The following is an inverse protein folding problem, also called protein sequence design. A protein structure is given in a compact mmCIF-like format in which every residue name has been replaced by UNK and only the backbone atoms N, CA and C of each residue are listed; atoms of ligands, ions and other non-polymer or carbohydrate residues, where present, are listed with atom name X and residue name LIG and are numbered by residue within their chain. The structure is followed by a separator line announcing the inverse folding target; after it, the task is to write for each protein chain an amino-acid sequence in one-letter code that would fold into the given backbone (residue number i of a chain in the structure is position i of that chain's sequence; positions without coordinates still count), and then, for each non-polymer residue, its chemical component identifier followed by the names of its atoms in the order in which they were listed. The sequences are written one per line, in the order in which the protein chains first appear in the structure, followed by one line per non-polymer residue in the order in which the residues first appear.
data_IF_166644482764
#
_entry.id   IF_166644482764
#
_cell.length_a   1.000
_cell.length_b   1.000
_cell.length_c   1.000
_cell.angle_alpha   90.00
_cell.angle_beta   90.00
_cell.angle_gamma   90.00
#
_symmetry.space_group_name_H-M   'P 1'
#
loop_
_entity.id
_entity.type
_entity.pdbx_description
1 polymer ?
#
# COMPACT_ATOMS: atom_id res chain seq x y z
N UNK A 1 10.61 57.43 -15.61
CA UNK A 1 12.20 58.00 -15.76
C UNK A 1 13.26 57.69 -15.04
N UNK A 2 13.65 57.65 -16.72
CA UNK A 2 15.35 57.17 -16.76
C UNK A 2 15.66 55.58 -16.62
N UNK A 3 15.95 54.78 -17.96
CA UNK A 3 16.99 54.57 -18.85
C UNK A 3 18.61 54.40 -17.77
N UNK A 4 19.34 53.41 -18.36
CA UNK A 4 19.92 53.29 -19.29
C UNK A 4 21.40 52.22 -18.84
N UNK A 5 21.55 51.46 -20.21
CA UNK A 5 22.50 51.20 -20.76
C UNK A 5 23.36 49.95 -20.28
N UNK A 6 22.94 48.59 -20.74
CA UNK A 6 24.10 48.17 -22.06
C UNK A 6 25.38 48.14 -21.97
N UNK A 7 26.43 47.59 -22.09
CA UNK A 7 27.54 47.32 -23.42
C UNK A 7 27.82 46.03 -23.64
N UNK A 8 28.14 46.15 -24.74
CA UNK A 8 28.55 44.73 -25.31
C UNK A 8 30.07 45.09 -25.86
N UNK A 9 30.71 44.45 -25.08
CA UNK A 9 32.37 44.18 -26.08
C UNK A 9 33.16 42.87 -26.34
N UNK A 10 33.21 42.62 -27.65
CA UNK A 10 33.53 41.82 -28.72
C UNK A 10 34.86 42.17 -28.74
N UNK A 11 35.97 41.12 -28.62
CA UNK A 11 36.70 41.11 -29.98
C UNK A 11 37.63 39.92 -29.44
N UNK A 12 37.67 39.11 -30.51
CA UNK A 12 38.88 39.33 -31.62
C UNK A 12 40.09 38.63 -31.49
N UNK A 13 40.14 37.69 -31.86
CA UNK A 13 41.70 36.88 -32.86
C UNK A 13 42.57 37.00 -32.23
N UNK A 14 43.51 35.46 -32.09
CA UNK A 14 45.27 35.42 -33.21
C UNK A 14 44.88 34.07 -33.33
N UNK A 15 45.24 33.35 -34.41
CA UNK A 15 45.61 32.44 -35.15
C UNK A 15 47.26 32.38 -34.56
N UNK A 16 47.82 31.68 -34.66
CA UNK A 16 49.54 31.27 -35.00
C UNK A 16 49.76 29.81 -35.19
N UNK A 17 49.62 29.56 -35.82
CA UNK A 17 50.33 28.06 -37.11
C UNK A 17 51.82 27.92 -36.58
N UNK A 18 52.25 27.32 -35.87
CA UNK A 18 53.32 26.94 -35.96
C UNK A 18 53.20 24.92 -35.96
N UNK A 19 54.23 24.53 -37.30
CA UNK A 19 54.37 23.37 -37.65
C UNK A 19 55.64 23.06 -36.95
N UNK A 20 55.23 22.27 -36.39
CA UNK A 20 56.86 21.36 -35.43
C UNK A 20 56.52 20.01 -36.02
N UNK A 21 57.37 19.33 -36.68
CA UNK A 21 57.27 17.70 -37.23
C UNK A 21 57.81 16.99 -35.86
N UNK A 22 57.16 16.31 -35.13
CA UNK A 22 57.67 15.46 -34.07
C UNK A 22 57.40 13.61 -34.86
N UNK A 23 58.28 12.87 -34.95
CA UNK A 23 58.32 11.30 -35.00
C UNK A 23 57.80 11.15 -33.87
N UNK A 24 56.62 10.34 -34.39
CA UNK A 24 55.57 9.42 -33.50
C UNK A 24 56.53 7.95 -33.63
N UNK A 25 57.20 7.80 -32.93
CA UNK A 25 57.23 6.06 -31.74
C UNK A 25 56.33 5.75 -31.49
N UNK A 26 55.31 4.72 -31.86
CA UNK A 26 54.30 4.43 -31.15
C UNK A 26 54.46 3.26 -30.55
N UNK A 27 54.03 3.10 -29.25
CA UNK A 27 54.33 2.60 -28.16
C UNK A 27 52.46 2.58 -28.01
N UNK A 28 51.33 1.89 -28.85
CA UNK A 28 50.53 1.44 -28.65
C UNK A 28 50.31 0.25 -27.57
N UNK A 29 50.43 1.09 -26.03
CA UNK A 29 49.78 0.07 -25.50
C UNK A 29 48.23 0.63 -25.33
N UNK A 30 47.63 0.37 -26.20
CA UNK A 30 45.97 0.37 -26.07
C UNK A 30 45.65 -1.14 -24.79
N UNK A 31 45.48 -0.66 -23.96
CA UNK A 31 44.95 -1.40 -22.77
C UNK A 31 43.00 -1.47 -22.96
N UNK A 32 42.95 -2.10 -24.21
CA UNK A 32 41.56 -2.56 -23.84
C UNK A 32 41.16 -3.19 -22.58
N UNK A 33 40.63 -1.97 -21.81
CA UNK A 33 39.95 -2.12 -21.33
C UNK A 33 38.68 -3.21 -21.99
N UNK A 34 38.65 -4.63 -21.70
CA UNK A 34 37.48 -5.33 -22.02
C UNK A 34 36.09 -4.93 -20.43
N UNK A 35 35.29 -3.79 -21.74
CA UNK A 35 34.46 -3.80 -20.85
C UNK A 35 33.42 -5.11 -20.82
N UNK A 36 33.62 -5.85 -19.51
CA UNK A 36 32.71 -7.15 -19.33
C UNK A 36 31.42 -6.86 -19.56
N UNK A 37 30.65 -6.95 -21.00
CA UNK A 37 29.28 -6.20 -20.92
C UNK A 37 29.05 -7.82 -19.98
N UNK A 38 28.20 -7.28 -18.69
CA UNK A 38 27.66 -8.02 -17.71
C UNK A 38 26.18 -8.68 -18.64
N UNK A 39 26.05 -10.31 -18.75
CA UNK A 39 25.15 -10.78 -19.20
C UNK A 39 23.83 -10.25 -18.69
N UNK A 40 22.77 -9.76 -19.28
CA UNK A 40 21.78 -9.29 -19.21
C UNK A 40 20.63 -10.27 -19.66
N UNK A 41 19.26 -10.64 -19.25
CA UNK A 41 18.26 -11.27 -19.43
C UNK A 41 16.96 -10.94 -19.19
N UNK A 42 16.20 -11.79 -20.08
CA UNK A 42 14.86 -10.56 -20.18
C UNK A 42 13.75 -11.68 -18.70
N UNK A 43 13.53 -10.38 -17.57
CA UNK A 43 12.51 -10.68 -16.90
C UNK A 43 10.99 -10.44 -17.29
N UNK A 44 10.54 -11.70 -17.30
CA UNK A 44 8.99 -11.52 -17.68
C UNK A 44 8.15 -11.64 -16.47
N UNK A 45 6.81 -11.25 -16.58
CA UNK A 45 5.80 -11.47 -15.29
C UNK A 45 4.69 -12.27 -15.52
N UNK A 46 3.78 -12.90 -14.87
CA UNK A 46 2.49 -13.15 -15.01
C UNK A 46 1.97 -13.01 -13.90
N UNK A 47 0.76 -12.27 -13.21
CA UNK A 47 0.52 -11.85 -12.36
C UNK A 47 -1.08 -12.62 -12.17
N UNK A 48 -0.78 -13.14 -10.90
CA UNK A 48 -2.45 -13.92 -10.64
C UNK A 48 -2.67 -13.09 -8.76
N UNK A 49 -4.06 -13.97 -8.50
CA UNK A 49 -4.29 -13.25 -7.23
C UNK A 49 -4.56 -14.24 -6.55
N UNK A 50 -4.70 -14.54 -5.05
CA UNK A 50 -5.03 -15.46 -4.45
C UNK A 50 -6.89 -15.20 -4.00
N UNK A 51 -7.30 -16.95 -4.32
CA UNK A 51 -8.82 -16.63 -4.84
C UNK A 51 -9.72 -15.80 -5.13
N UNK A 52 -9.09 -15.69 -6.54
CA UNK A 52 -9.22 -14.97 -7.75
C UNK A 52 -9.75 -13.61 -7.35
N UNK A 53 -9.30 -12.91 -6.43
CA UNK A 53 -9.73 -11.86 -5.38
C UNK A 53 -8.88 -10.48 -7.25
N UNK A 54 -9.90 -9.32 -6.99
CA UNK A 54 -9.68 -8.21 -8.20
C UNK A 54 -8.52 -7.84 -8.30
N UNK A 55 -7.70 -7.27 -8.66
CA UNK A 55 -6.39 -7.10 -8.79
C UNK A 55 -7.03 -5.48 -9.74
N UNK A 56 -6.57 -4.75 -8.84
CA UNK A 56 -6.19 -3.27 -8.77
C UNK A 56 -5.25 -2.15 -9.92
N UNK A 57 -5.86 -2.13 -10.81
CA UNK A 57 -4.72 -1.24 -11.44
C UNK A 57 -4.37 -0.47 -11.21
N UNK A 58 -3.43 0.76 -11.81
CA UNK A 58 -2.22 0.60 -12.02
C UNK A 58 -1.55 -0.53 -10.69
N UNK A 59 -0.34 -1.53 -11.09
CA UNK A 59 0.03 -2.20 -10.31
C UNK A 59 1.89 -1.71 -9.84
N UNK A 60 2.38 -1.47 -8.90
CA UNK A 60 4.09 -0.90 -8.86
C UNK A 60 4.71 -2.44 -8.31
N UNK A 61 5.46 -1.88 -8.97
CA UNK A 61 6.55 -2.99 -9.25
C UNK A 61 7.59 -2.63 -8.53
N UNK A 62 8.59 -2.99 -7.74
CA UNK A 62 10.05 -2.87 -7.75
C UNK A 62 10.55 -4.31 -7.37
N UNK A 63 11.89 -3.60 -7.73
CA UNK A 63 13.08 -5.49 -7.83
C UNK A 63 14.03 -4.80 -7.14
N UNK A 64 14.62 -5.42 -6.25
CA UNK A 64 16.21 -5.52 -5.38
C UNK A 64 16.64 -6.73 -5.37
N UNK A 65 18.22 -6.12 -5.46
CA UNK A 65 18.94 -6.86 -5.67
C UNK A 65 19.47 -7.79 -3.89
N UNK A 66 20.24 -8.88 -3.92
CA UNK A 66 20.77 -9.24 -3.00
C UNK A 66 21.52 -8.69 -1.90
N UNK A 67 21.74 -7.17 -2.00
CA UNK A 67 21.91 -6.09 -1.15
C UNK A 67 21.09 -5.07 -0.53
N UNK A 68 19.93 -5.49 -1.16
CA UNK A 68 18.57 -4.66 -0.97
C UNK A 68 18.21 -3.66 -1.46
N UNK A 69 19.01 -3.27 -2.35
CA UNK A 69 19.11 -2.02 -3.47
C UNK A 69 17.79 -2.14 -4.31
N UNK A 70 17.12 -1.20 -4.69
CA UNK A 70 15.65 -0.71 -5.60
C UNK A 70 16.30 -0.81 -6.65
N UNK A 71 16.80 -2.04 -7.81
CA UNK A 71 17.52 -1.64 -8.96
C UNK A 71 16.20 -1.42 -10.06
N UNK A 72 14.82 -1.63 -9.81
CA UNK A 72 14.19 -1.38 -11.28
C UNK A 72 12.28 -1.31 -10.42
N UNK A 73 12.10 0.51 -10.34
CA UNK A 73 10.54 0.73 -10.22
C UNK A 73 9.97 1.52 -10.92
N UNK A 74 8.96 -0.09 -11.35
CA UNK A 74 8.13 0.55 -12.78
C UNK A 74 6.71 0.55 -12.54
N UNK A 75 5.79 0.81 -13.31
CA UNK A 75 4.05 0.81 -13.29
C UNK A 75 4.09 -0.05 -13.90
N UNK A 76 2.95 -0.97 -13.89
CA UNK A 76 2.12 -1.81 -14.52
C UNK A 76 0.51 -0.81 -15.07
N UNK A 77 0.16 -0.70 -15.73
CA UNK A 77 -0.95 0.52 -15.88
C UNK A 77 -2.01 0.17 -15.85
N UNK A 78 -1.88 -1.30 -16.82
CA UNK A 78 -3.69 -1.85 -17.53
C UNK A 78 -3.39 -3.69 -17.81
N UNK A 79 -4.50 -4.63 -17.20
CA UNK A 79 -4.32 -6.00 -17.03
C UNK A 79 -3.07 -6.42 -18.67
N UNK A 80 -3.89 -5.85 -19.61
CA UNK A 80 -3.13 -5.99 -20.87
C UNK A 80 -1.89 -5.83 -21.24
N UNK A 81 -0.72 -4.75 -19.89
CA UNK A 81 0.68 -4.42 -19.95
C UNK A 81 1.05 -5.84 -19.71
N UNK A 82 1.96 -5.99 -20.87
CA UNK A 82 3.48 -6.95 -19.94
C UNK A 82 4.11 -6.25 -19.95
N UNK A 83 5.11 -6.97 -18.61
CA UNK A 83 5.76 -6.26 -18.09
C UNK A 83 7.00 -7.13 -18.61
N UNK A 84 8.42 -6.34 -19.71
CA UNK A 84 9.38 -7.49 -19.77
C UNK A 84 10.68 -6.16 -19.77
N UNK A 85 11.53 -6.53 -18.88
CA UNK A 85 12.69 -5.53 -18.46
C UNK A 85 14.27 -6.34 -18.45
N UNK A 86 15.03 -5.68 -19.10
CA UNK A 86 16.23 -6.48 -19.32
C UNK A 86 17.48 -6.35 -17.52
N UNK A 87 17.55 -7.26 -17.33
CA UNK A 87 18.22 -7.13 -15.79
C UNK A 87 19.28 -7.98 -16.06
N UNK A 88 20.36 -7.37 -15.39
CA UNK A 88 21.78 -8.11 -14.98
C UNK A 88 21.77 -9.56 -14.20
N UNK A 89 22.67 -10.73 -14.21
CA UNK A 89 22.66 -11.58 -13.75
C UNK A 89 22.63 -11.47 -12.32
N UNK A 90 21.88 -12.27 -11.47
CA UNK A 90 21.56 -11.97 -10.18
C UNK A 90 20.82 -12.89 -9.37
N UNK A 91 20.48 -12.42 -7.96
CA UNK A 91 19.51 -12.57 -7.03
C UNK A 91 18.79 -11.56 -6.92
N UNK A 92 17.50 -11.66 -7.00
CA UNK A 92 16.94 -10.72 -6.84
C UNK A 92 15.77 -11.18 -6.14
N UNK A 93 14.90 -9.83 -5.08
CA UNK A 93 13.19 -9.96 -4.75
C UNK A 93 12.49 -9.02 -5.46
N UNK A 94 11.59 -9.54 -5.99
CA UNK A 94 10.51 -8.97 -6.82
C UNK A 94 9.14 -9.00 -5.73
N UNK A 95 8.73 -7.49 -5.58
CA UNK A 95 7.50 -6.86 -4.81
C UNK A 95 6.72 -6.31 -5.72
N UNK A 96 5.61 -6.96 -5.82
CA UNK A 96 4.19 -5.86 -6.57
C UNK A 96 3.08 -5.69 -5.46
N UNK A 97 2.86 -4.23 -5.84
CA UNK A 97 1.93 -3.32 -5.29
C UNK A 97 0.75 -3.97 -5.90
N UNK A 98 -0.73 -3.70 -5.92
CA UNK A 98 -1.90 -3.40 -6.06
C UNK A 98 -2.36 -2.33 -5.17
N UNK A 99 -3.23 -1.53 -5.95
CA UNK A 99 -4.13 -0.92 -4.58
C UNK A 99 -3.79 0.44 -3.95
N UNK A 100 -1.83 0.39 -4.22
CA UNK A 100 -1.47 1.31 -3.84
C UNK A 100 -1.91 2.52 -4.28
N UNK A 101 -2.07 3.79 -3.86
CA UNK A 101 -2.35 5.06 -4.15
C UNK A 101 -1.94 6.27 -3.42
N UNK A 102 -1.55 7.53 -3.93
CA UNK A 102 -1.01 8.68 -3.23
C UNK A 102 -2.30 9.25 -2.42
N UNK A 103 -3.32 8.71 -2.08
CA UNK A 103 -4.25 9.73 -1.31
C UNK A 103 -4.02 8.69 0.26
N UNK A 104 -4.33 7.88 -0.13
CA UNK A 104 -4.54 6.60 0.78
C UNK A 104 -3.27 6.40 1.80
N UNK A 105 -2.07 6.38 1.09
CA UNK A 105 -0.40 5.87 1.55
C UNK A 105 0.47 6.58 1.37
N UNK A 106 1.23 6.68 2.40
CA UNK A 106 2.61 7.27 2.05
C UNK A 106 3.68 6.07 2.24
N UNK A 107 5.08 6.45 1.39
CA UNK A 107 6.45 5.24 1.91
C UNK A 107 7.46 6.53 1.23
N UNK A 108 8.50 5.93 2.04
CA UNK A 108 10.01 6.77 1.73
C UNK A 108 10.38 6.48 0.08
N UNK A 109 11.23 7.58 -0.18
CA UNK A 109 11.59 7.62 -1.18
C UNK A 109 12.34 6.67 -1.83
N UNK A 110 13.97 6.42 -0.83
CA UNK A 110 14.14 5.48 -0.75
C UNK A 110 13.88 3.95 -0.19
N UNK A 111 13.41 3.20 -0.85
CA UNK A 111 12.88 1.90 -0.98
C UNK A 111 13.53 0.81 -0.78
N UNK A 112 14.17 0.43 0.28
CA UNK A 112 14.48 -1.19 0.27
C UNK A 112 12.78 -2.08 0.76
N UNK A 113 13.09 -3.44 1.12
CA UNK A 113 12.20 -4.29 1.33
C UNK A 113 11.64 -4.24 2.74
N UNK A 114 12.53 -3.39 3.66
CA UNK A 114 11.44 -3.19 5.00
C UNK A 114 11.35 -2.02 5.47
N UNK A 115 11.07 -1.20 4.37
CA UNK A 115 10.48 0.43 4.33
C UNK A 115 8.74 -0.17 4.21
N UNK A 116 8.08 0.96 5.07
CA UNK A 116 6.55 0.78 5.67
C UNK A 116 6.16 1.41 4.45
N UNK A 117 4.91 1.31 4.10
CA UNK A 117 4.09 1.78 3.47
C UNK A 117 2.64 1.95 4.60
N UNK A 118 2.88 3.30 4.97
CA UNK A 118 2.13 4.00 6.00
C UNK A 118 0.41 4.28 5.18
N UNK A 119 -0.89 4.39 6.86
CA UNK A 119 -1.74 4.70 5.53
C UNK A 119 -1.72 6.50 6.67
N UNK A 120 -2.63 7.48 5.42
CA UNK A 120 -2.48 8.87 5.89
C UNK A 120 -3.25 9.16 6.74
N UNK A 121 -4.42 8.65 6.74
CA UNK A 121 -5.51 8.98 6.91
C UNK A 121 -6.32 8.23 8.25
N UNK A 122 -6.76 8.51 9.29
CA UNK A 122 -7.27 7.94 10.26
C UNK A 122 -6.93 6.10 10.30
N UNK A 123 -5.90 5.52 10.05
CA UNK A 123 -5.79 4.21 9.72
C UNK A 123 -5.95 3.33 8.95
N UNK A 124 -6.52 4.18 8.33
CA UNK A 124 -7.49 2.95 7.06
C UNK A 124 -7.43 3.71 5.51
N UNK A 125 -8.27 2.60 4.79
CA UNK A 125 -7.96 3.07 3.33
C UNK A 125 -9.24 2.64 2.58
N UNK A 126 -9.89 3.07 1.79
CA UNK A 126 -11.05 3.39 0.94
C UNK A 126 -10.41 1.87 -0.03
N UNK A 127 -9.61 1.64 -0.48
CA UNK A 127 -9.06 0.61 -1.51
C UNK A 127 -8.12 -0.63 -0.86
N UNK A 128 -8.43 -1.84 -1.63
CA UNK A 128 -7.57 -2.49 -0.73
C UNK A 128 -6.33 -2.85 -1.27
N UNK A 129 -4.85 -3.07 -0.22
CA UNK A 129 -3.86 -2.93 -0.64
C UNK A 129 -3.27 -4.38 -0.96
N UNK A 130 -3.24 -5.25 -1.73
CA UNK A 130 -2.52 -6.51 -2.24
C UNK A 130 -1.14 -6.05 -2.30
N UNK A 131 -0.16 -7.43 -1.69
CA UNK A 131 0.90 -7.62 -1.93
C UNK A 131 1.32 -9.16 -2.46
N UNK A 132 2.14 -9.05 -3.50
CA UNK A 132 2.70 -10.11 -4.35
C UNK A 132 4.67 -9.76 -4.22
N UNK A 133 5.28 -11.43 -3.12
CA UNK A 133 6.39 -11.61 -3.48
C UNK A 133 7.14 -12.19 -4.42
N UNK A 134 8.08 -12.39 -4.84
CA UNK A 134 9.02 -13.61 -5.43
C UNK A 134 10.23 -13.52 -5.43
N UNK A 135 11.01 -14.23 -4.91
CA UNK A 135 12.44 -14.32 -5.45
C UNK A 135 13.08 -15.27 -6.66
N UNK A 136 13.74 -14.34 -7.33
CA UNK A 136 14.16 -14.58 -8.94
C UNK A 136 15.71 -15.06 -8.90
N UNK A 137 16.27 -15.78 -9.55
CA UNK A 137 17.93 -16.40 -9.43
C UNK A 137 18.00 -16.11 -11.01
N UNK A 138 18.05 -14.76 -11.68
CA UNK A 138 18.63 -14.62 -13.04
C UNK A 138 19.70 -14.90 -13.82
N UNK A 139 20.02 -16.35 -14.25
CA UNK A 139 20.61 -16.97 -15.08
C UNK A 139 20.58 -17.10 -16.23
N UNK A 140 19.05 -16.98 -16.85
CA UNK A 140 18.71 -16.87 -17.71
C UNK A 140 17.59 -15.95 -18.14
N UNK A 141 16.82 -15.85 -19.30
CA UNK A 141 15.78 -15.29 -20.01
C UNK A 141 14.58 -15.70 -19.21
N UNK A 142 13.72 -15.44 -18.26
CA UNK A 142 12.51 -16.11 -17.84
C UNK A 142 11.25 -14.97 -17.43
N UNK A 143 10.35 -16.04 -17.06
CA UNK A 143 9.12 -15.86 -17.15
C UNK A 143 8.46 -16.64 -15.53
N UNK A 144 7.93 -15.40 -14.40
CA UNK A 144 7.80 -15.94 -13.16
C UNK A 144 6.19 -15.39 -12.61
N UNK A 145 5.51 -15.79 -12.04
CA UNK A 145 4.09 -16.11 -11.63
C UNK A 145 4.39 -15.62 -10.05
N UNK A 146 3.90 -13.80 -10.01
CA UNK A 146 3.26 -13.45 -9.03
C UNK A 146 1.95 -13.16 -8.33
N UNK A 147 1.86 -14.14 -7.10
CA UNK A 147 0.39 -14.80 -6.95
C UNK A 147 -0.19 -13.04 -5.65
N UNK A 148 -0.70 -12.21 -5.92
CA UNK A 148 -1.23 -11.03 -5.23
C UNK A 148 -2.03 -11.88 -3.92
N UNK A 149 -1.95 -10.83 -2.61
CA UNK A 149 -2.29 -11.45 -1.48
C UNK A 149 -3.07 -10.26 -0.62
N UNK A 150 -4.48 -9.98 -0.24
CA UNK A 150 -4.61 -8.99 -0.13
C UNK A 150 -3.72 -8.73 1.65
N UNK A 151 -3.06 -7.40 2.03
CA UNK A 151 -2.36 -7.29 3.09
C UNK A 151 -3.38 -6.41 4.20
N UNK A 152 -4.43 -6.36 3.75
CA UNK A 152 -5.64 -5.60 4.87
C UNK A 152 -6.66 -6.54 5.19
N UNK A 153 -7.66 -6.06 6.11
CA UNK A 153 -8.82 -6.57 6.95
C UNK A 153 -9.71 -5.43 5.81
N UNK A 154 -11.30 -6.39 5.33
CA UNK A 154 -12.06 -5.26 5.61
C UNK A 154 -12.82 -5.53 6.42
N UNK A 155 -13.23 -4.33 6.56
CA UNK A 155 -14.66 -3.82 8.24
C UNK A 155 -16.10 -3.40 7.01
N UNK A 156 -16.83 -3.57 7.58
CA UNK A 156 -17.95 -3.32 7.31
C UNK A 156 -19.50 -3.21 8.25
N UNK A 157 -20.19 -1.78 8.37
CA UNK A 157 -20.96 -2.11 9.42
C UNK A 157 -22.13 -2.41 9.37
N UNK A 158 -23.67 -1.95 10.20
CA UNK A 158 -24.59 -1.50 9.38
C UNK A 158 -25.65 -1.86 10.81
N UNK A 159 -25.61 -0.44 11.30
CA UNK A 159 -26.24 -0.45 12.79
C UNK A 159 -28.30 0.03 12.05
N UNK A 160 -29.04 -0.69 13.35
CA UNK A 160 -30.04 -0.90 12.98
C UNK A 160 -30.95 -0.21 14.39
N UNK A 161 -31.98 0.16 14.37
CA UNK A 161 -32.89 0.64 15.34
C UNK A 161 -32.42 2.35 15.82
N UNK A 162 -31.29 2.80 15.19
CA UNK A 162 -30.62 3.90 15.41
C UNK A 162 -31.67 5.18 16.16
N UNK A 163 -31.39 5.87 17.11
CA UNK A 163 -32.76 7.23 17.33
C UNK A 163 -32.58 7.84 16.15
N UNK A 164 -34.19 8.30 16.00
CA UNK A 164 -34.08 9.09 15.06
C UNK A 164 -33.31 11.27 14.68
N UNK A 165 -33.06 11.13 16.80
CA UNK A 165 -32.54 12.05 17.00
C UNK A 165 -30.58 12.36 16.98
N UNK A 166 -30.31 11.22 16.25
CA UNK A 166 -28.65 10.78 16.10
C UNK A 166 -28.17 11.47 14.58
N UNK A 167 -27.64 11.98 14.45
CA UNK A 167 -27.09 13.04 13.61
C UNK A 167 -25.80 12.52 13.12
N UNK A 168 -24.93 11.96 13.97
CA UNK A 168 -23.62 11.32 13.09
C UNK A 168 -23.27 10.05 13.89
N UNK A 169 -23.17 8.78 13.42
CA UNK A 169 -22.38 7.62 13.82
C UNK A 169 -21.15 7.61 13.39
N UNK A 170 -20.40 7.22 14.04
CA UNK A 170 -19.20 6.51 13.90
C UNK A 170 -18.60 4.90 14.63
N UNK A 171 -17.86 4.29 13.95
CA UNK A 171 -16.89 3.05 15.00
C UNK A 171 -15.56 3.64 14.96
N UNK A 172 -15.23 3.25 16.52
CA UNK A 172 -13.88 2.96 16.02
C UNK A 172 -12.99 2.08 15.97
N UNK A 173 -12.26 1.36 15.87
CA UNK A 173 -12.05 0.15 15.59
C UNK A 173 -10.23 -0.13 16.28
N UNK A 174 -9.57 -0.68 17.05
CA UNK A 174 -8.78 -0.41 17.61
C UNK A 174 -8.10 -1.86 18.31
N UNK A 175 -6.42 -2.68 18.33
CA UNK A 175 -5.96 -1.72 17.79
C UNK A 175 -5.58 -2.48 16.22
N UNK A 176 -5.28 -1.54 15.27
CA UNK A 176 -4.66 -1.50 14.44
C UNK A 176 -3.58 -1.12 14.13
N UNK A 177 -2.68 -1.82 13.00
CA UNK A 177 -1.47 -1.10 12.73
C UNK A 177 -1.65 -0.10 11.43
N UNK A 178 -0.41 1.41 11.89
CA UNK A 178 -0.65 2.25 10.87
C UNK A 178 0.17 1.75 9.46
N UNK A 179 1.00 0.91 9.57
CA UNK A 179 2.01 0.57 8.32
C UNK A 179 2.17 -0.96 8.32
N UNK A 180 2.42 -1.56 6.98
CA UNK A 180 3.01 -2.67 6.41
C UNK A 180 4.01 -2.52 6.03
N UNK A 181 5.21 -3.21 5.39
CA UNK A 181 6.43 -3.59 5.31
C UNK A 181 5.86 -3.87 3.86
N UNK A 182 7.05 -3.43 2.62
CA UNK A 182 6.90 -4.08 1.04
C UNK A 182 7.11 -5.48 1.37
N UNK A 183 8.21 -6.06 2.60
CA UNK A 183 7.66 -7.65 2.86
C UNK A 183 6.67 -7.99 3.14
N UNK A 184 5.39 -7.42 3.82
CA UNK A 184 4.37 -7.69 4.41
C UNK A 184 4.43 -7.93 6.24
N UNK A 185 5.33 -7.24 6.19
CA UNK A 185 5.32 -7.44 8.23
C UNK A 185 4.73 -6.04 8.54
N UNK A 186 3.63 -6.38 9.33
CA UNK A 186 2.70 -5.01 9.97
C UNK A 186 4.02 -4.52 11.07
N UNK A 187 3.60 -2.71 11.17
CA UNK A 187 4.30 -2.22 12.62
C UNK A 187 3.35 -2.43 13.41
N UNK A 188 4.22 -3.23 14.51
CA UNK A 188 3.49 -3.47 15.87
C UNK A 188 3.36 -2.10 17.28
N UNK A 189 2.71 -1.42 16.25
CA UNK A 189 2.00 0.03 17.04
C UNK A 189 0.51 -0.29 17.33
N UNK A 190 -0.19 0.41 18.06
CA UNK A 190 -1.57 0.00 18.47
C UNK A 190 -1.97 1.65 18.19
N UNK A 191 -3.06 1.55 16.79
CA UNK A 191 -3.14 2.61 16.40
C UNK A 191 -5.22 2.52 16.52
N UNK A 192 -5.87 3.41 16.14
CA UNK A 192 -7.07 3.18 15.78
C UNK A 192 -7.59 3.74 14.80
N UNK A 193 -8.13 3.14 14.00
CA UNK A 193 -9.33 3.32 12.68
C UNK A 193 -10.52 4.10 13.23
N UNK A 194 -10.97 5.08 12.40
CA UNK A 194 -11.99 5.68 12.31
C UNK A 194 -13.25 5.61 11.20
N UNK A 195 -14.21 5.25 11.70
CA UNK A 195 -15.04 4.85 10.33
C UNK A 195 -16.40 5.61 10.34
N UNK A 196 -16.50 6.41 9.82
CA UNK A 196 -17.88 7.27 9.97
C UNK A 196 -18.55 5.96 9.19
N UNK A 197 -20.18 6.25 9.75
CA UNK A 197 -21.46 5.71 9.15
C UNK A 197 -22.49 6.80 8.88
N UNK A 198 -22.71 6.20 7.19
CA UNK A 198 -24.22 7.04 7.06
C UNK A 198 -25.51 6.48 6.75
N UNK A 199 -26.70 7.60 7.26
CA UNK A 199 -27.72 6.92 7.24
C UNK A 199 -28.31 6.82 5.65
N UNK A 200 -28.29 5.57 5.85
CA UNK A 200 -29.76 5.00 4.89
C UNK A 200 -31.36 4.30 5.18
N UNK A 201 -31.87 5.35 4.93
CA UNK A 201 -33.20 4.83 5.10
C UNK A 201 -33.34 4.78 6.94
N UNK A 202 -33.37 3.78 7.25
CA UNK A 202 -33.75 3.68 8.57
C UNK A 202 -32.63 2.98 9.40
N UNK A 203 -31.54 2.41 8.47
CA UNK A 203 -30.07 2.26 9.00
C UNK A 203 -28.90 3.38 9.15
N UNK A 204 -27.84 2.60 9.42
CA UNK A 204 -26.59 3.32 9.65
C UNK A 204 -25.88 2.45 8.95
N UNK A 205 -25.00 3.02 7.93
CA UNK A 205 -23.81 1.70 7.05
C UNK A 205 -22.22 2.44 7.13
N UNK A 206 -21.31 2.17 7.15
CA UNK A 206 -19.99 2.26 6.45
C UNK A 206 -19.90 1.82 5.00
N UNK A 207 -19.03 2.36 4.27
CA UNK A 207 -18.40 1.91 3.24
C UNK A 207 -17.50 0.71 3.50
N UNK A 208 -17.11 0.01 2.97
CA UNK A 208 -16.16 -1.24 3.22
C UNK A 208 -14.53 -0.12 3.09
N UNK A 209 -14.10 -0.16 4.50
CA UNK A 209 -13.41 0.07 4.53
C UNK A 209 -11.77 -0.56 5.16
N UNK A 210 -10.66 -0.50 4.88
CA UNK A 210 -9.27 -1.28 4.95
C UNK A 210 -8.61 -1.34 6.07
N UNK A 211 -8.08 -1.66 6.82
CA UNK A 211 -7.48 -1.39 7.92
C UNK A 211 -5.87 -2.58 7.56
N UNK A 212 -4.83 -1.91 8.35
CA UNK A 212 -3.78 -3.29 8.58
C UNK A 212 -4.35 -3.83 9.87
N UNK A 213 -3.76 -5.46 9.82
CA UNK A 213 -4.22 -6.01 11.05
C UNK A 213 -2.70 -5.88 11.91
N UNK A 214 -3.12 -5.56 13.25
CA UNK A 214 -2.16 -5.85 14.75
C UNK A 214 -2.42 -6.71 15.15
N UNK A 215 -1.19 -7.66 16.24
CA UNK A 215 -0.83 -8.83 16.52
C UNK A 215 -1.66 -8.81 17.74
N UNK A 216 -2.31 -7.69 17.93
CA UNK A 216 -2.74 -7.95 19.51
C UNK A 216 -4.34 -9.02 19.04
N UNK A 217 -4.04 -9.84 20.53
CA UNK A 217 -5.05 -11.05 20.64
C UNK A 217 -6.32 -10.98 20.69
N UNK A 218 -7.01 -9.55 20.68
CA UNK A 218 -8.68 -8.43 20.96
C UNK A 218 -8.55 -7.47 19.96
N UNK A 219 -9.74 -7.31 19.37
CA UNK A 219 -9.95 -6.15 18.73
C UNK A 219 -10.93 -5.69 19.50
N UNK A 220 -11.05 -4.18 19.97
CA UNK A 220 -12.23 -3.61 20.49
C UNK A 220 -12.42 -2.28 19.19
N UNK A 221 -14.40 -2.63 19.71
CA UNK A 221 -14.91 -1.48 18.65
C UNK A 221 -15.55 -0.81 19.46
N UNK A 222 -15.61 0.73 19.48
CA UNK A 222 -16.40 1.18 19.56
C UNK A 222 -17.72 2.13 18.92
N UNK A 223 -19.19 1.59 19.19
CA UNK A 223 -19.69 2.93 18.61
C UNK A 223 -20.09 4.14 18.88
N UNK A 224 -20.28 5.49 18.67
CA UNK A 224 -20.45 6.49 18.84
C UNK A 224 -21.41 7.23 18.32
N UNK A 225 -22.55 7.73 18.89
CA UNK A 225 -23.84 8.25 18.33
C UNK A 225 -23.67 9.73 18.71
N UNK A 226 -23.58 10.32 18.09
CA UNK A 226 -24.02 11.99 18.49
C UNK A 226 -25.29 12.10 17.73
N UNK A 227 -25.84 12.93 18.91
CA UNK A 227 -27.43 13.44 19.10
C UNK A 227 -27.00 14.61 19.46
N UNK A 228 -28.44 15.40 19.56
CA UNK A 228 -28.93 16.82 19.96
C UNK A 228 -28.77 16.58 21.35
N UNK A 229 -28.54 15.61 22.49
CA UNK A 229 -29.25 15.42 23.78
C UNK A 229 -27.38 15.08 24.13
N UNK A 230 -26.83 14.90 23.54
CA UNK A 230 -25.28 14.28 23.76
C UNK A 230 -24.74 13.44 23.06
N UNK A 231 -23.21 13.19 23.82
CA UNK A 231 -22.99 11.73 22.66
C UNK A 231 -22.67 10.36 23.29
N UNK A 232 -23.17 9.30 22.68
CA UNK A 232 -23.45 8.10 23.31
C UNK A 232 -22.33 6.91 22.71
N UNK A 233 -21.47 6.51 23.58
CA UNK A 233 -20.76 5.64 22.91
C UNK A 233 -20.90 3.94 23.49
N UNK A 234 -21.06 3.00 22.69
CA UNK A 234 -20.96 1.53 23.46
C UNK A 234 -19.64 0.77 22.57
N UNK A 235 -19.11 -0.05 23.65
CA UNK A 235 -18.28 -0.53 23.40
C UNK A 235 -18.53 -2.39 23.05
N UNK A 236 -17.38 -2.70 22.14
CA UNK A 236 -17.44 -4.42 22.16
C UNK A 236 -16.08 -4.80 21.65
N UNK A 237 -15.40 -5.55 22.27
CA UNK A 237 -14.21 -6.51 22.34
C UNK A 237 -14.70 -8.13 21.44
N UNK A 238 -14.16 -7.90 20.60
CA UNK A 238 -13.77 -8.71 19.70
C UNK A 238 -12.52 -9.51 19.95
N UNK A 239 -13.23 -11.37 20.40
CA UNK A 239 -11.77 -11.58 21.08
C UNK A 239 -10.52 -12.63 20.44
N UNK A 240 -10.63 -11.64 19.40
CA UNK A 240 -9.45 -12.36 18.67
C UNK A 240 -8.58 -11.33 17.24
N UNK A 241 -7.82 -11.53 16.77
CA UNK A 241 -7.03 -10.23 15.76
C UNK A 241 -8.04 -10.20 14.54
N UNK A 242 -8.29 -8.82 14.11
CA UNK A 242 -8.09 -9.12 12.52
C UNK A 242 -6.94 -9.75 11.83
N UNK A 243 -7.39 -10.46 10.73
CA UNK A 243 -6.36 -11.12 9.67
C UNK A 243 -6.68 -10.54 8.11
N UNK A 244 -5.08 -10.38 7.27
CA UNK A 244 -5.67 -9.70 6.05
C UNK A 244 -6.44 -10.91 5.38
N UNK A 245 -6.68 -10.48 4.51
CA UNK A 245 -7.60 -11.33 3.75
C UNK A 245 -8.88 -11.66 4.20
N UNK A 246 -9.42 -11.12 5.27
CA UNK A 246 -10.97 -11.82 5.42
C UNK A 246 -11.73 -10.17 5.79
N UNK A 247 -13.19 -10.33 5.30
CA UNK A 247 -13.72 -9.73 5.19
C UNK A 247 -14.88 -9.29 6.83
N UNK A 248 -15.11 -8.42 7.36
CA UNK A 248 -15.75 -8.60 8.89
C UNK A 248 -17.04 -7.22 8.20
N UNK A 249 -17.98 -7.98 8.10
CA UNK A 249 -19.33 -7.60 8.49
C UNK A 249 -19.66 -7.44 9.53
N UNK A 250 -20.49 -5.97 10.44
CA UNK A 250 -20.58 -6.15 11.81
C UNK A 250 -22.07 -5.74 11.78
N UNK A 251 -23.15 -6.10 12.05
CA UNK A 251 -24.50 -5.70 12.18
C UNK A 251 -24.86 -5.30 13.82
N UNK A 252 -25.61 -4.28 13.69
CA UNK A 252 -25.65 -3.67 15.26
C UNK A 252 -27.41 -3.35 15.32
N UNK A 253 -27.64 -3.58 16.38
CA UNK A 253 -28.91 -3.66 16.58
C UNK A 253 -29.44 -2.67 17.77
N UNK A 254 -29.76 -1.25 17.65
CA UNK A 254 -30.05 -0.80 19.01
C UNK A 254 -31.04 -0.71 19.54
N UNK A 255 -31.43 -1.61 20.93
CA UNK A 255 -32.86 -1.85 21.80
C UNK A 255 -32.67 -1.28 23.16
N UNK A 256 -32.39 0.22 23.42
CA UNK A 256 -31.48 0.74 23.95
C UNK A 256 -30.03 0.02 24.82
N UNK A 257 -29.97 0.19 23.77
CA UNK A 257 -28.10 -0.66 23.91
C UNK A 257 -28.03 -1.61 22.53
N UNK A 258 -26.61 -1.49 21.67
CA UNK A 258 -26.22 -2.14 20.86
C UNK A 258 -25.57 -3.64 20.74
N UNK A 259 -26.16 -4.39 20.04
CA UNK A 259 -26.17 -5.75 19.86
C UNK A 259 -25.72 -6.09 18.53
N UNK A 260 -24.23 -6.19 18.56
CA UNK A 260 -23.52 -6.68 16.91
C UNK A 260 -23.53 -8.34 16.93
N UNK A 261 -24.09 -8.39 15.22
CA UNK A 261 -23.97 -9.61 14.90
C UNK A 261 -23.07 -9.45 13.45
N UNK A 262 -22.48 -10.47 13.00
CA UNK A 262 -20.81 -10.42 12.14
C UNK A 262 -21.22 -11.78 10.79
N UNK A 263 -21.97 -11.25 9.97
CA UNK A 263 -22.10 -12.17 8.99
C UNK A 263 -21.08 -11.56 7.15
N UNK A 264 -20.56 -12.50 6.41
CA UNK A 264 -20.20 -11.56 5.06
C UNK A 264 -19.37 -12.35 4.25
N UNK A 265 -19.48 -12.39 3.06
CA UNK A 265 -18.77 -12.80 2.18
C UNK A 265 -18.20 -11.53 0.60
N UNK A 266 -17.30 -11.94 0.22
CA UNK A 266 -16.89 -10.96 -0.88
C UNK A 266 -15.78 -11.82 -1.89
N UNK A 267 -16.37 -11.65 -2.83
CA UNK A 267 -15.26 -12.02 -3.91
C UNK A 267 -13.43 -11.90 -3.82
N UNK A 268 -12.73 -13.29 -3.89
CA UNK A 268 -11.15 -12.84 -3.54
C UNK A 268 -10.92 -13.05 -2.36
N UNK A 269 -11.94 -12.88 -1.19
CA UNK A 269 -11.47 -12.79 0.29
C UNK A 269 -12.04 -14.23 0.72
N UNK A 270 -10.83 -14.18 2.37
CA UNK A 270 -11.36 -15.87 2.82
C UNK A 270 -12.38 -16.09 3.14
N UNK A 271 -13.07 -17.32 3.13
CA UNK A 271 -14.14 -17.54 4.02
C UNK A 271 -13.84 -17.19 5.12
N UNK A 272 -15.97 -16.85 5.19
CA UNK A 272 -15.92 -16.07 6.70
C UNK A 272 -15.97 -16.85 8.11
N UNK A 273 -15.74 -15.67 8.73
CA UNK A 273 -15.82 -16.42 10.36
C UNK A 273 -17.07 -15.58 10.64
N UNK A 274 -18.03 -16.44 11.54
CA UNK A 274 -19.22 -16.54 11.83
C UNK A 274 -19.06 -15.59 13.14
N UNK A 275 -20.13 -14.74 13.66
CA UNK A 275 -19.70 -14.54 15.67
C UNK A 275 -21.14 -14.04 15.92
N UNK A 276 -21.34 -14.87 16.91
CA UNK A 276 -22.72 -13.72 17.65
C UNK A 276 -21.94 -13.39 19.46
N UNK A 277 -22.35 -12.03 19.49
CA UNK A 277 -21.67 -11.31 20.35
C UNK A 277 -22.68 -10.64 21.49
N UNK A 278 -22.00 -10.83 22.66
CA UNK A 278 -22.66 -10.02 23.66
C UNK A 278 -22.06 -8.87 24.11
N UNK A 279 -23.01 -7.94 24.73
CA UNK A 279 -22.49 -6.69 24.90
C UNK A 279 -22.25 -6.34 26.17
N UNK A 280 -21.74 -5.21 26.78
CA UNK A 280 -21.59 -4.16 28.02
C UNK A 280 -21.51 -3.14 27.89
N UNK A 281 -22.48 -2.04 28.01
CA UNK A 281 -22.75 -0.65 27.98
C UNK A 281 -21.14 -0.29 28.69
N UNK A 282 -20.54 0.76 28.16
CA UNK A 282 -19.39 1.39 28.88
C UNK A 282 -20.25 2.76 29.50
N UNK A 283 -20.68 3.01 30.56
CA UNK A 283 -21.38 4.59 30.86
C UNK A 283 -20.17 5.52 31.33
N UNK A 284 -19.38 6.56 30.66
CA UNK A 284 -18.75 7.29 31.40
C UNK A 284 -19.49 8.06 31.94
N UNK A 285 -19.22 8.50 33.44
CA UNK A 285 -19.23 9.79 33.72
C UNK A 285 -19.19 11.12 33.75
#
# INVERSE_FOLDING_TARGET
MKLTKSILLTSCFFLLCACGEYKLESEENETVQDEQTEARYTLQLNVTSRNNAKINYPLSLFLFDDENNCVVRETIPTEESEFSSSISKGKYTLILLSGLNENDHSYPLEIIPDSYISLKTDNCSEEPLQIGKASVNLTQSTRITVILSYAVASLNFTLNGIPQDVTATEVKVSPVSSAVSFNGDYKNDKQQCVIPCRKEGSQWVSDATYVFPNESSQTHLSINLQSSQGNEAYGYTYQATLKAGYPYHFTGNYKGGVTLDGEFQAEGWQPEIDWELGFEAILHD
#
